data_IF_150060811645
#
_entry.id   IF_150060811645
#
_cell.length_a   1.000
_cell.length_b   1.000
_cell.length_c   1.000
_cell.angle_alpha   90.00
_cell.angle_beta   90.00
_cell.angle_gamma   90.00
#
_symmetry.space_group_name_H-M   'P 1'
#
loop_
_entity.id
_entity.type
_entity.pdbx_description
1 polymer ?
#
# COMPACT_ATOMS: atom_id res chain seq x y z
N UNK A 1 -39.92 1.56 26.36
CA UNK A 1 -38.96 0.55 26.65
C UNK A 1 -39.18 1.09 27.98
N UNK A 2 -39.99 0.17 28.86
CA UNK A 2 -39.92 0.12 30.08
C UNK A 2 -38.40 -0.06 30.50
N UNK A 3 -38.09 0.76 31.20
CA UNK A 3 -36.60 0.06 32.29
C UNK A 3 -36.99 0.31 33.84
N UNK A 4 -36.79 -0.57 33.92
CA UNK A 4 -37.47 -1.25 35.42
C UNK A 4 -35.97 -0.22 36.52
N UNK A 5 -36.83 0.63 37.23
CA UNK A 5 -35.82 1.72 37.99
C UNK A 5 -35.66 0.89 39.27
N UNK A 6 -34.18 0.23 39.77
CA UNK A 6 -34.70 -0.68 40.55
C UNK A 6 -34.66 -0.01 42.48
N UNK A 7 -35.33 1.14 42.13
CA UNK A 7 -35.80 1.52 43.45
C UNK A 7 -37.21 1.32 44.06
N UNK A 8 -37.73 0.44 43.50
CA UNK A 8 -39.11 -0.14 43.81
C UNK A 8 -38.98 -1.55 43.99
N UNK A 9 -38.42 -1.88 45.09
CA UNK A 9 -37.91 -3.03 45.83
C UNK A 9 -39.19 -3.62 46.36
N UNK A 10 -40.08 -4.47 45.74
CA UNK A 10 -40.77 -5.83 45.74
C UNK A 10 -40.43 -6.96 45.08
N UNK A 11 -39.85 -7.84 46.60
CA UNK A 11 -38.83 -9.14 45.76
C UNK A 11 -39.31 -9.38 44.76
N UNK A 12 -38.79 -9.11 43.44
CA UNK A 12 -38.90 -10.33 42.08
C UNK A 12 -37.74 -11.14 42.54
N UNK A 13 -38.21 -12.25 43.09
CA UNK A 13 -37.20 -13.59 42.76
C UNK A 13 -37.19 -14.11 41.41
N UNK A 14 -35.73 -13.81 40.63
CA UNK A 14 -36.04 -14.85 39.79
C UNK A 14 -35.50 -16.37 40.34
N UNK A 15 -36.89 -17.06 39.66
CA UNK A 15 -36.19 -18.49 40.15
C UNK A 15 -36.01 -19.55 38.75
N UNK A 16 -34.51 -19.49 38.99
CA UNK A 16 -33.74 -20.32 37.93
C UNK A 16 -34.65 -21.91 38.11
N UNK A 17 -35.20 -22.43 37.34
CA UNK A 17 -36.64 -23.36 37.16
C UNK A 17 -36.08 -24.92 37.17
N UNK A 18 -34.85 -25.21 38.65
CA UNK A 18 -34.18 -26.77 38.79
C UNK A 18 -34.44 -27.18 40.25
N UNK A 19 -36.28 -26.56 40.33
CA UNK A 19 -36.56 -27.01 41.37
C UNK A 19 -37.21 -28.60 41.38
N UNK A 20 -36.57 -29.32 42.58
CA UNK A 20 -36.57 -30.89 42.68
C UNK A 20 -37.99 -30.49 43.39
N UNK A 21 -39.21 -31.42 43.22
CA UNK A 21 -40.32 -31.30 43.99
C UNK A 21 -40.19 -31.89 44.96
N UNK A 22 -39.85 -31.28 46.37
CA UNK A 22 -39.63 -31.55 47.77
C UNK A 22 -40.49 -30.43 48.59
N UNK A 23 -41.85 -30.75 48.64
CA UNK A 23 -42.52 -31.09 49.64
C UNK A 23 -43.02 -29.65 50.65
N UNK A 24 -42.07 -28.25 50.93
CA UNK A 24 -42.53 -27.65 51.81
C UNK A 24 -43.40 -26.82 51.73
N UNK A 25 -44.40 -26.38 52.30
CA UNK A 25 -45.36 -25.91 52.60
C UNK A 25 -45.05 -24.48 53.01
N UNK A 26 -45.13 -23.44 52.15
CA UNK A 26 -45.13 -21.66 52.45
C UNK A 26 -45.60 -21.02 52.73
N UNK A 27 -46.71 -20.75 53.84
CA UNK A 27 -47.50 -19.76 53.57
C UNK A 27 -47.27 -18.55 53.26
N UNK A 28 -48.27 -17.83 52.61
CA UNK A 28 -48.96 -16.53 53.01
C UNK A 28 -48.36 -15.22 52.16
N UNK A 29 -47.27 -15.31 51.07
CA UNK A 29 -46.94 -14.06 50.31
C UNK A 29 -47.08 -14.55 48.99
N UNK A 30 -48.06 -14.00 48.26
CA UNK A 30 -48.39 -14.78 46.50
C UNK A 30 -47.26 -13.62 45.88
N UNK A 31 -46.03 -14.63 45.84
CA UNK A 31 -45.06 -13.75 44.34
C UNK A 31 -45.59 -14.15 43.52
N UNK A 32 -45.38 -13.09 42.42
CA UNK A 32 -45.81 -13.44 40.72
C UNK A 32 -44.66 -13.79 40.76
N UNK A 33 -44.03 -15.45 40.30
CA UNK A 33 -43.09 -15.63 39.24
C UNK A 33 -43.25 -15.31 38.14
N UNK A 34 -42.74 -14.47 37.40
CA UNK A 34 -42.35 -13.96 35.94
C UNK A 34 -41.10 -15.05 35.09
N UNK A 35 -41.51 -16.12 34.43
CA UNK A 35 -40.18 -16.86 33.51
C UNK A 35 -39.48 -15.97 32.88
N UNK A 36 -37.91 -16.20 32.64
CA UNK A 36 -37.07 -15.76 32.06
C UNK A 36 -37.19 -15.82 30.39
N UNK A 37 -37.69 -16.99 30.31
CA UNK A 37 -38.48 -17.58 28.65
C UNK A 37 -39.69 -17.02 28.44
N UNK A 38 -40.67 -16.72 29.42
CA UNK A 38 -41.72 -15.68 29.21
C UNK A 38 -41.41 -13.92 28.91
N UNK A 39 -40.27 -13.49 29.55
CA UNK A 39 -39.85 -12.07 29.27
C UNK A 39 -38.82 -12.12 28.17
N UNK A 40 -38.14 -13.49 27.51
CA UNK A 40 -37.78 -13.46 26.17
C UNK A 40 -39.02 -13.21 25.40
N UNK A 41 -40.37 -13.94 25.10
CA UNK A 41 -41.09 -14.36 24.32
C UNK A 41 -41.91 -12.71 24.01
N UNK A 42 -41.77 -12.01 25.36
CA UNK A 42 -42.12 -10.57 25.25
C UNK A 42 -41.12 -9.60 24.18
N UNK A 43 -40.23 -9.90 24.26
CA UNK A 43 -39.08 -9.45 23.75
C UNK A 43 -38.72 -8.35 24.58
N UNK A 44 -38.26 -8.95 25.74
CA UNK A 44 -37.85 -8.16 26.94
C UNK A 44 -36.00 -9.09 26.40
N UNK A 45 -35.25 -8.16 26.54
CA UNK A 45 -33.92 -8.58 26.06
C UNK A 45 -33.50 -8.81 27.30
N UNK A 46 -32.53 -9.49 28.13
CA UNK A 46 -31.49 -9.91 28.97
C UNK A 46 -30.59 -9.23 29.28
N UNK A 47 -30.05 -8.22 28.14
CA UNK A 47 -28.79 -6.93 28.44
C UNK A 47 -29.72 -6.16 27.85
N UNK A 48 -29.76 -4.75 28.31
CA UNK A 48 -29.92 -3.24 27.98
C UNK A 48 -29.33 -2.97 26.46
N UNK A 49 -30.55 -2.14 25.68
CA UNK A 49 -30.00 -1.64 24.75
C UNK A 49 -28.51 -1.74 24.42
N UNK A 50 -28.16 -1.12 23.37
CA UNK A 50 -27.00 -1.20 23.01
C UNK A 50 -26.60 0.79 23.24
N UNK A 51 -27.61 1.06 23.06
CA UNK A 51 -27.75 2.60 22.55
C UNK A 51 -27.81 3.16 24.47
N UNK A 52 -28.10 2.40 25.33
CA UNK A 52 -28.15 2.31 26.86
C UNK A 52 -27.07 2.51 27.04
N UNK A 53 -26.47 1.59 26.91
CA UNK A 53 -24.93 1.03 27.31
C UNK A 53 -23.84 2.48 26.89
N UNK A 54 -23.91 2.37 26.16
CA UNK A 54 -23.21 3.72 25.47
C UNK A 54 -23.39 4.96 26.06
N UNK A 55 -24.48 5.24 26.06
CA UNK A 55 -24.85 6.70 26.94
C UNK A 55 -24.44 6.54 28.36
N UNK A 56 -24.67 5.20 28.70
CA UNK A 56 -24.55 5.28 30.35
C UNK A 56 -22.93 5.30 30.20
N UNK A 57 -22.01 5.02 29.45
CA UNK A 57 -20.70 5.14 29.03
C UNK A 57 -20.27 6.45 28.78
N UNK A 58 -21.09 7.43 27.92
CA UNK A 58 -20.87 8.41 27.87
C UNK A 58 -21.21 9.47 29.08
N UNK A 59 -22.21 9.12 29.92
CA UNK A 59 -22.15 10.42 30.84
C UNK A 59 -21.18 9.86 32.01
N UNK A 60 -20.65 8.94 31.99
CA UNK A 60 -19.92 8.05 32.82
C UNK A 60 -18.53 9.10 32.90
N UNK A 61 -18.02 9.38 31.78
CA UNK A 61 -16.86 9.71 31.50
C UNK A 61 -16.37 11.09 31.83
N UNK A 62 -17.89 12.33 32.24
CA UNK A 62 -17.22 13.74 32.45
C UNK A 62 -16.40 13.79 33.73
N UNK A 63 -15.83 12.69 34.41
CA UNK A 63 -14.75 13.06 35.50
C UNK A 63 -13.50 11.72 35.09
N UNK A 64 -12.40 12.67 35.68
CA UNK A 64 -11.16 12.22 35.33
C UNK A 64 -10.66 10.69 35.25
N UNK A 65 -11.64 9.89 35.33
CA UNK A 65 -11.29 8.06 35.17
C UNK A 65 -11.55 7.68 34.31
N UNK A 66 -11.04 7.67 33.02
CA UNK A 66 -11.62 7.28 31.40
C UNK A 66 -11.34 5.78 31.26
N UNK A 67 -9.73 5.55 31.18
CA UNK A 67 -9.34 4.31 31.18
C UNK A 67 -9.74 3.01 31.57
N UNK A 68 -10.07 3.14 33.08
CA UNK A 68 -10.34 2.29 34.09
C UNK A 68 -12.05 1.61 33.34
N UNK A 69 -12.95 2.98 33.06
CA UNK A 69 -14.01 2.70 32.78
C UNK A 69 -14.44 2.05 31.23
N UNK A 70 -13.49 2.09 30.43
CA UNK A 70 -13.51 1.83 28.53
C UNK A 70 -13.65 0.41 28.92
N UNK A 71 -12.31 0.00 30.02
CA UNK A 71 -12.37 -1.68 30.04
C UNK A 71 -13.14 -2.92 30.54
N UNK A 72 -14.30 -1.87 31.59
CA UNK A 72 -15.44 -2.29 32.31
C UNK A 72 -16.42 -2.24 31.32
N UNK A 73 -16.47 -1.46 30.17
CA UNK A 73 -17.25 -1.60 29.03
C UNK A 73 -17.66 -2.48 28.38
N UNK A 74 -16.05 -2.84 27.79
CA UNK A 74 -15.79 -3.99 26.69
C UNK A 74 -15.84 -5.29 27.30
N UNK A 75 -15.67 -5.21 28.61
CA UNK A 75 -16.17 -6.35 29.60
C UNK A 75 -17.82 -6.98 29.19
N UNK A 76 -18.03 -5.71 29.53
CA UNK A 76 -19.66 -5.74 29.45
C UNK A 76 -20.30 -6.10 27.94
N UNK A 77 -19.75 -5.61 27.20
CA UNK A 77 -20.11 -5.71 26.00
C UNK A 77 -20.08 -7.27 25.47
N UNK A 78 -19.03 -7.19 25.37
CA UNK A 78 -18.44 -8.71 25.68
C UNK A 78 -19.18 -10.04 26.09
N UNK A 79 -19.76 -9.62 26.85
CA UNK A 79 -20.76 -10.83 28.30
C UNK A 79 -22.00 -10.58 27.51
N UNK A 80 -22.01 -9.40 26.75
CA UNK A 80 -23.76 -9.66 25.60
C UNK A 80 -23.56 -9.98 24.68
N UNK A 81 -22.48 -10.19 24.20
CA UNK A 81 -22.10 -9.99 22.82
C UNK A 81 -23.27 -11.44 21.99
N UNK A 82 -23.30 -12.56 22.96
CA UNK A 82 -24.27 -13.64 22.60
C UNK A 82 -25.60 -13.03 22.25
N UNK A 83 -26.40 -12.02 22.39
CA UNK A 83 -27.67 -11.32 22.75
C UNK A 83 -27.56 -10.49 21.40
N UNK A 84 -26.70 -9.74 21.09
CA UNK A 84 -26.60 -8.75 19.93
C UNK A 84 -26.93 -9.08 18.83
N UNK A 85 -27.67 -8.03 18.23
CA UNK A 85 -27.99 -8.43 16.87
C UNK A 85 -27.19 -7.90 15.84
N UNK A 86 -26.79 -8.12 14.41
CA UNK A 86 -26.14 -7.67 13.59
C UNK A 86 -26.19 -6.03 13.47
N UNK A 87 -27.59 -6.10 13.55
CA UNK A 87 -27.49 -4.31 13.78
C UNK A 87 -26.82 -3.72 14.66
N UNK A 88 -27.43 -4.33 15.94
CA UNK A 88 -26.14 -3.58 17.33
C UNK A 88 -24.82 -3.78 17.07
N UNK A 89 -24.20 -4.79 16.44
CA UNK A 89 -22.85 -5.00 16.31
C UNK A 89 -22.50 -3.68 15.03
N UNK A 90 -23.11 -3.73 14.07
CA UNK A 90 -22.89 -2.77 12.85
C UNK A 90 -23.22 -1.44 13.45
N UNK A 91 -23.87 -1.00 14.62
CA UNK A 91 -24.08 0.20 14.87
C UNK A 91 -22.45 0.78 16.22
N UNK A 92 -22.35 -0.94 16.83
CA UNK A 92 -21.07 -0.53 17.74
C UNK A 92 -20.03 -0.01 16.82
N UNK A 93 -19.69 -0.60 15.67
CA UNK A 93 -18.15 -0.30 14.78
C UNK A 93 -18.86 0.86 14.00
N UNK A 94 -19.59 1.79 14.24
CA UNK A 94 -19.42 3.19 14.16
C UNK A 94 -19.62 4.06 14.78
N UNK A 95 -20.11 3.65 16.25
CA UNK A 95 -20.26 4.32 17.40
C UNK A 95 -18.83 4.68 18.08
N UNK A 96 -18.36 5.90 18.28
CA UNK A 96 -17.34 6.31 18.74
C UNK A 96 -17.15 6.44 20.48
N UNK A 97 -17.37 5.15 20.73
CA UNK A 97 -17.20 4.11 22.64
C UNK A 97 -15.81 4.33 23.19
N UNK A 98 -14.77 4.12 22.10
CA UNK A 98 -13.44 3.65 22.96
C UNK A 98 -12.63 5.31 22.77
N UNK A 99 -11.58 4.94 23.82
CA UNK A 99 -10.56 6.29 24.03
C UNK A 99 -9.54 5.87 23.09
N UNK A 100 -8.72 6.97 22.66
CA UNK A 100 -7.41 6.80 22.19
C UNK A 100 -6.40 7.35 23.55
N UNK A 101 -5.07 6.76 23.58
CA UNK A 101 -4.14 6.88 23.84
C UNK A 101 -3.23 8.39 23.59
N UNK A 102 -3.34 9.22 24.77
CA UNK A 102 -3.07 10.78 24.91
C UNK A 102 -4.25 12.19 23.89
N UNK A 103 -5.25 10.95 23.38
CA UNK A 103 -6.27 12.54 22.65
C UNK A 103 -7.68 12.04 23.82
N UNK A 104 -7.70 13.58 23.51
CA UNK A 104 -9.30 13.75 23.74
C UNK A 104 -10.27 12.97 23.31
N UNK A 105 -11.11 12.97 23.96
CA UNK A 105 -12.72 12.16 22.98
C UNK A 105 -12.66 11.22 23.05
N UNK A 106 -13.93 10.85 21.79
CA UNK A 106 -13.69 9.37 21.94
C UNK A 106 -13.91 8.96 20.40
N UNK A 107 -13.25 7.92 19.97
CA UNK A 107 -13.40 7.21 18.43
C UNK A 107 -13.88 6.12 17.83
N UNK A 108 -14.48 5.73 16.67
CA UNK A 108 -14.83 4.41 15.98
C UNK A 108 -13.93 3.98 16.68
N UNK A 109 -14.06 2.15 17.02
CA UNK A 109 -13.23 1.22 16.88
C UNK A 109 -12.51 0.92 15.54
N UNK A 110 -12.69 1.17 14.34
CA UNK A 110 -12.09 1.29 13.18
C UNK A 110 -11.21 2.47 12.92
N UNK A 111 -11.09 3.43 13.82
CA UNK A 111 -10.14 4.43 13.39
C UNK A 111 -8.98 4.23 14.74
N UNK A 112 -9.20 2.95 15.67
CA UNK A 112 -8.46 3.05 16.23
C UNK A 112 -7.06 1.84 16.21
N UNK A 113 -6.36 1.54 16.78
CA UNK A 113 -4.73 0.90 16.53
C UNK A 113 -4.55 -0.25 17.68
N UNK A 114 -3.90 -1.38 17.98
CA UNK A 114 -3.46 -1.84 19.11
C UNK A 114 -2.25 -1.09 19.38
N UNK A 115 -1.86 -1.45 20.19
CA UNK A 115 -0.53 -0.40 21.01
C UNK A 115 0.61 -1.46 20.29
N UNK A 116 0.75 -2.62 20.14
CA UNK A 116 2.10 -3.69 19.12
C UNK A 116 2.23 -3.01 18.06
N UNK A 117 1.30 -1.98 17.36
CA UNK A 117 1.21 -1.11 16.03
C UNK A 117 2.45 -0.31 16.36
N UNK A 118 2.15 0.59 17.25
CA UNK A 118 3.31 1.52 17.88
C UNK A 118 4.50 1.13 18.10
N UNK A 119 4.44 0.34 18.95
CA UNK A 119 5.58 -0.38 19.35
C UNK A 119 6.50 -1.17 18.08
N UNK A 120 6.07 -1.77 17.30
CA UNK A 120 6.79 -2.29 16.24
C UNK A 120 6.61 -1.14 15.05
N UNK A 121 6.54 -0.17 14.62
CA UNK A 121 6.58 1.10 14.01
C UNK A 121 7.51 2.05 14.50
N UNK A 122 7.13 2.17 15.58
CA UNK A 122 8.36 3.55 16.39
C UNK A 122 7.41 4.60 16.44
N UNK A 123 7.08 5.33 17.36
CA UNK A 123 6.20 6.36 17.78
C UNK A 123 6.37 7.63 16.67
N UNK A 124 7.74 7.79 16.02
CA UNK A 124 7.80 9.17 15.02
C UNK A 124 7.09 8.65 14.08
N UNK A 125 7.09 7.26 13.38
CA UNK A 125 6.19 7.01 12.21
C UNK A 125 4.94 6.75 12.47
N UNK A 126 4.46 6.25 13.56
CA UNK A 126 3.37 6.34 14.04
C UNK A 126 2.33 7.62 13.71
N UNK A 127 2.82 8.45 14.67
CA UNK A 127 2.63 10.07 14.31
C UNK A 127 2.79 10.65 13.14
N UNK A 128 3.77 10.00 12.23
CA UNK A 128 3.31 10.79 10.95
C UNK A 128 2.10 10.41 10.07
N UNK A 129 1.97 9.09 10.72
CA UNK A 129 0.81 8.06 9.62
C UNK A 129 -0.46 8.73 10.18
N UNK A 130 -0.52 9.03 11.54
CA UNK A 130 -1.54 9.57 12.24
C UNK A 130 -2.52 8.44 13.23
N UNK A 131 -1.29 7.38 13.35
CA UNK A 131 -1.75 6.39 13.88
C UNK A 131 -2.20 6.47 15.34
N UNK A 132 -3.64 6.19 16.02
CA UNK A 132 -4.35 6.35 17.19
C UNK A 132 -4.53 5.12 17.86
N UNK A 133 -3.59 4.76 19.04
CA UNK A 133 -3.82 3.24 19.80
C UNK A 133 -4.72 3.38 21.17
N UNK A 134 -5.48 2.32 21.05
CA UNK A 134 -6.51 2.74 21.53
C UNK A 134 -6.08 2.41 23.42
N UNK A 135 -6.90 3.60 24.43
CA UNK A 135 -6.28 3.84 25.21
C UNK A 135 -6.32 2.75 26.65
N UNK A 136 -6.68 1.31 26.02
CA UNK A 136 -6.66 0.51 27.15
C UNK A 136 -5.31 -0.23 27.67
N UNK A 137 -4.22 -0.18 28.78
CA UNK A 137 -2.92 -0.06 28.65
C UNK A 137 -2.99 -1.93 28.65
N UNK A 138 -2.23 -2.63 27.69
CA UNK A 138 -1.47 -3.59 27.69
C UNK A 138 -3.05 -4.84 27.31
N UNK A 139 -3.36 -4.43 26.25
CA UNK A 139 -4.75 -4.29 25.39
C UNK A 139 -3.98 -5.13 24.37
N UNK A 140 -3.56 -6.47 23.99
CA UNK A 140 -3.30 -7.14 23.28
C UNK A 140 -4.04 -7.55 22.09
N UNK A 141 -4.31 -7.67 20.29
CA UNK A 141 -4.79 -8.70 19.72
C UNK A 141 -4.96 -9.64 19.87
N UNK A 142 -4.53 -10.94 21.09
CA UNK A 142 -4.60 -12.27 21.38
C UNK A 142 -5.53 -12.67 22.55
N UNK A 143 -5.94 -11.27 23.53
CA UNK A 143 -6.51 -11.38 24.25
C UNK A 143 -8.27 -11.42 23.89
N UNK A 144 -8.79 -12.03 24.80
CA UNK A 144 -10.52 -12.15 24.31
C UNK A 144 -10.78 -10.47 24.01
N UNK A 145 -10.95 -10.00 24.98
CA UNK A 145 -10.90 -8.15 24.99
C UNK A 145 -10.37 -7.84 23.25
N UNK A 146 -9.24 -8.29 22.74
CA UNK A 146 -8.73 -7.75 22.05
C UNK A 146 -9.46 -8.26 20.66
N UNK A 147 -9.66 -9.54 21.05
CA UNK A 147 -10.10 -10.47 19.68
C UNK A 147 -11.71 -9.43 19.39
N UNK A 148 -12.37 -9.43 20.79
CA UNK A 148 -13.69 -9.17 20.63
C UNK A 148 -13.38 -7.41 19.85
N UNK A 149 -12.36 -6.56 20.31
CA UNK A 149 -12.15 -5.48 19.24
C UNK A 149 -12.16 -5.44 17.82
N UNK A 150 -10.82 -6.10 17.81
CA UNK A 150 -10.66 -6.62 16.39
C UNK A 150 -12.15 -6.78 15.57
N UNK A 151 -12.92 -7.71 16.19
CA UNK A 151 -13.60 -8.17 15.74
C UNK A 151 -15.25 -6.93 15.38
N UNK A 152 -15.25 -5.71 16.08
CA UNK A 152 -15.47 -4.95 16.11
C UNK A 152 -14.75 -3.39 15.25
N UNK A 153 -13.78 -3.99 15.00
CA UNK A 153 -12.54 -2.99 13.68
C UNK A 153 -11.60 -2.47 14.30
N UNK A 154 -10.93 -2.27 15.14
CA UNK A 154 -10.15 -2.37 15.74
C UNK A 154 -8.73 -2.66 15.07
N UNK A 155 -8.07 -2.09 13.91
CA UNK A 155 -6.97 -2.67 13.42
C UNK A 155 -5.74 -3.02 14.45
N UNK A 156 -5.36 -4.12 13.65
CA UNK A 156 -4.00 -4.90 14.50
C UNK A 156 -3.04 -4.43 13.08
N UNK A 157 -3.10 -3.74 12.08
CA UNK A 157 -2.13 -3.31 10.84
C UNK A 157 -2.66 -2.22 10.55
N UNK A 158 -1.48 -1.56 10.38
CA UNK A 158 -1.72 -0.08 9.23
C UNK A 158 -2.24 -0.29 7.95
N UNK A 159 -2.85 0.38 7.78
CA UNK A 159 -3.33 0.68 5.73
C UNK A 159 -2.00 0.56 4.91
N UNK A 160 -1.80 -0.07 4.16
CA UNK A 160 -1.08 0.13 3.02
C UNK A 160 -0.56 0.96 2.39
N UNK A 161 -2.00 1.70 1.93
CA UNK A 161 -1.53 2.90 1.45
C UNK A 161 -0.93 4.07 2.23
N UNK A 162 -0.81 4.41 3.68
CA UNK A 162 -0.71 5.43 4.56
C UNK A 162 0.39 4.67 4.91
N UNK A 163 1.03 3.48 5.01
CA UNK A 163 1.94 2.91 4.82
C UNK A 163 3.20 3.19 4.03
N UNK A 164 2.67 2.71 2.82
CA UNK A 164 3.58 3.49 1.33
C UNK A 164 3.73 4.59 1.33
N UNK A 165 2.81 5.58 1.69
CA UNK A 165 3.33 6.70 1.87
C UNK A 165 4.21 7.52 3.10
N UNK A 166 4.16 6.86 4.26
CA UNK A 166 5.37 7.00 5.06
C UNK A 166 6.47 6.66 4.68
N UNK A 167 6.93 5.67 4.24
CA UNK A 167 8.18 4.72 3.38
C UNK A 167 8.19 5.79 2.31
N UNK A 168 7.86 6.25 1.82
CA UNK A 168 8.03 7.90 0.47
C UNK A 168 8.56 9.39 1.84
N UNK A 169 8.32 8.91 2.78
CA UNK A 169 8.96 10.39 3.62
C UNK A 169 10.15 11.00 3.10
N UNK A 170 10.45 12.01 3.07
CA UNK A 170 12.14 12.39 3.29
C UNK A 170 12.56 12.40 4.74
N UNK A 171 12.05 12.24 5.62
CA UNK A 171 12.13 12.15 6.78
C UNK A 171 12.70 10.35 7.22
N UNK A 172 13.83 10.35 7.54
CA UNK A 172 14.75 8.80 7.80
C UNK A 172 14.08 8.40 9.20
N UNK A 173 13.53 8.76 10.00
CA UNK A 173 13.25 8.53 11.51
C UNK A 173 11.66 8.00 11.01
N UNK A 174 10.73 8.37 9.92
CA UNK A 174 9.71 8.10 9.43
C UNK A 174 9.77 7.01 8.55
N UNK A 175 10.72 7.04 7.16
CA UNK A 175 10.65 6.25 6.57
C UNK A 175 11.30 4.80 5.87
N UNK A 176 12.25 4.64 7.55
CA UNK A 176 13.03 3.36 7.87
C UNK A 176 12.21 2.47 8.61
N UNK A 177 12.12 2.85 9.49
CA UNK A 177 10.83 2.40 9.66
C UNK A 177 9.78 2.01 9.82
N UNK A 178 8.66 2.51 8.87
CA UNK A 178 7.53 2.12 8.24
C UNK A 178 7.90 1.38 7.30
N UNK A 179 9.21 0.82 6.36
CA UNK A 179 9.71 0.03 5.45
C UNK A 179 9.82 -0.99 6.53
N UNK A 180 10.12 -0.92 7.31
CA UNK A 180 11.10 -2.23 7.92
C UNK A 180 9.38 -3.08 8.42
N UNK A 181 8.42 -2.19 8.59
CA UNK A 181 7.41 -2.76 9.75
C UNK A 181 6.32 -2.92 7.97
N UNK A 182 6.80 -2.14 7.20
CA UNK A 182 6.04 -3.04 5.95
C UNK A 182 6.71 -4.26 5.33
N UNK A 183 7.85 -4.38 5.65
CA UNK A 183 8.49 -6.18 5.23
C UNK A 183 8.10 -7.42 6.40
N UNK A 184 8.59 -6.92 7.48
CA UNK A 184 8.02 -7.56 8.71
C UNK A 184 6.14 -7.89 8.49
N UNK A 185 5.92 -7.38 8.19
CA UNK A 185 3.99 -7.82 8.27
C UNK A 185 3.45 -8.11 6.56
N UNK A 186 4.28 -7.83 5.54
CA UNK A 186 4.33 -8.54 4.32
C UNK A 186 3.07 -9.70 4.04
N UNK A 187 3.56 -10.63 4.52
CA UNK A 187 3.06 -11.82 4.25
C UNK A 187 1.93 -11.91 5.23
N UNK A 188 1.63 -11.66 6.27
CA UNK A 188 0.07 -11.65 6.89
C UNK A 188 -0.89 -10.77 6.59
N UNK A 189 -0.09 -9.46 6.17
CA UNK A 189 -1.25 -8.58 6.13
C UNK A 189 -1.35 -7.82 4.85
N UNK A 190 -0.23 -8.01 4.45
CA UNK A 190 -0.37 -7.01 2.49
C UNK A 190 -0.09 -8.07 1.76
N UNK A 191 0.35 -9.10 1.35
CA UNK A 191 0.10 -10.35 0.17
C UNK A 191 -1.35 -10.21 -0.39
N UNK A 192 -2.34 -10.23 0.36
CA UNK A 192 -3.50 -10.23 -0.52
C UNK A 192 -3.93 -9.27 -1.15
N UNK A 193 -3.95 -8.10 -0.71
CA UNK A 193 -4.01 -6.78 -1.42
C UNK A 193 -3.15 -6.13 -2.21
N UNK A 194 -1.26 -6.08 -1.61
CA UNK A 194 -0.60 -5.47 -2.15
C UNK A 194 -0.67 -5.99 -4.04
N UNK A 195 -0.61 -5.09 -4.69
CA UNK A 195 -0.20 -5.18 -6.11
C UNK A 195 0.95 -4.40 -6.88
N UNK A 196 1.82 -4.61 -7.30
CA UNK A 196 3.10 -4.01 -7.56
C UNK A 196 2.56 -3.13 -8.77
N UNK A 197 2.02 -3.42 -9.51
CA UNK A 197 1.64 -2.62 -11.26
C UNK A 197 0.42 -1.78 -10.30
N UNK A 198 -0.58 -2.03 -9.78
CA UNK A 198 -0.82 -0.63 -8.89
C UNK A 198 -0.84 0.34 -7.93
N UNK A 199 0.45 0.03 -7.60
CA UNK A 199 1.19 0.95 -6.70
C UNK A 199 1.98 1.99 -7.36
N UNK A 200 1.31 3.36 -7.03
CA UNK A 200 1.48 4.48 -7.92
C UNK A 200 2.58 4.94 -6.63
N UNK A 201 2.48 4.92 -5.13
CA UNK A 201 3.58 5.66 -4.54
C UNK A 201 4.99 5.33 -4.62
N UNK A 202 5.94 6.42 -5.18
CA UNK A 202 7.31 5.87 -5.06
C UNK A 202 7.54 5.71 -3.78
N UNK A 203 7.99 4.57 -3.29
CA UNK A 203 8.63 3.78 -1.64
C UNK A 203 9.76 3.19 -1.18
N UNK A 204 10.27 2.96 -2.59
CA UNK A 204 11.93 2.16 -2.68
C UNK A 204 12.59 3.45 -2.68
N UNK A 205 13.62 3.15 -1.52
CA UNK A 205 14.56 3.97 -1.98
C UNK A 205 16.03 3.29 -3.33
N UNK A 206 16.43 4.75 -3.71
CA UNK A 206 16.89 3.63 -4.93
C UNK A 206 17.73 5.11 -5.02
N UNK A 207 19.39 4.27 -5.59
CA UNK A 207 20.45 5.27 -6.56
C UNK A 207 19.91 5.61 -7.66
N UNK A 208 19.88 6.52 -7.77
CA UNK A 208 19.56 7.77 -9.25
C UNK A 208 20.53 7.49 -10.43
N UNK A 209 19.35 7.14 -10.76
CA UNK A 209 20.16 6.60 -12.47
C UNK A 209 19.91 7.76 -13.63
N UNK A 210 20.79 7.93 -14.38
CA UNK A 210 21.02 8.92 -15.63
C UNK A 210 19.75 9.27 -15.97
N UNK A 211 18.77 8.41 -16.41
CA UNK A 211 17.40 8.48 -17.05
C UNK A 211 16.57 8.72 -15.86
N UNK A 212 16.63 8.78 -14.72
CA UNK A 212 15.95 8.86 -13.62
C UNK A 212 14.92 10.06 -13.83
N UNK A 213 13.82 10.62 -13.60
CA UNK A 213 13.11 11.93 -13.92
C UNK A 213 13.87 12.86 -12.70
N UNK A 214 14.13 13.69 -13.10
CA UNK A 214 14.31 15.01 -12.25
C UNK A 214 13.31 14.82 -11.56
N UNK A 215 13.70 14.89 -10.12
CA UNK A 215 12.94 15.08 -8.97
C UNK A 215 11.87 16.19 -8.68
N UNK A 216 10.78 16.12 -9.45
CA UNK A 216 9.99 17.44 -8.61
C UNK A 216 9.68 17.19 -7.74
N UNK A 217 10.90 19.04 -7.45
CA UNK A 217 10.96 18.68 -5.71
C UNK A 217 9.19 19.69 -5.41
N UNK A 218 8.73 19.15 -4.96
CA UNK A 218 7.66 19.82 -3.88
C UNK A 218 6.60 20.17 -4.71
N UNK A 219 6.18 19.37 -5.97
CA UNK A 219 4.41 19.47 -6.53
C UNK A 219 3.73 19.32 -5.60
N UNK A 220 3.43 19.99 -4.42
CA UNK A 220 2.25 19.38 -3.46
C UNK A 220 0.85 18.45 -4.42
N UNK A 221 0.45 17.34 -3.87
CA UNK A 221 -0.30 16.38 -4.36
C UNK A 221 -1.19 16.58 -5.34
N UNK A 222 -1.00 16.47 -6.48
CA UNK A 222 -1.89 16.52 -7.97
C UNK A 222 -2.66 15.83 -7.68
N UNK A 223 -3.94 15.71 -7.04
CA UNK A 223 -4.87 14.89 -6.42
C UNK A 223 -5.21 14.51 -8.05
N UNK A 224 -4.54 13.01 -8.48
CA UNK A 224 -4.87 12.17 -9.35
C UNK A 224 -6.39 11.73 -9.05
N UNK A 225 -7.06 12.18 -9.56
CA UNK A 225 -8.90 11.87 -9.85
C UNK A 225 -8.81 10.34 -10.51
N UNK A 226 -9.28 9.10 -9.62
CA UNK A 226 -9.71 8.23 -9.76
C UNK A 226 -10.37 8.31 -11.28
N UNK A 227 -9.74 7.69 -12.07
CA UNK A 227 -10.79 7.51 -13.20
C UNK A 227 -10.27 5.80 -12.81
N UNK A 228 -11.61 5.52 -12.39
CA UNK A 228 -12.02 4.10 -11.91
C UNK A 228 -12.14 3.38 -13.05
N UNK A 229 -11.31 2.99 -13.59
CA UNK A 229 -11.16 1.95 -14.78
C UNK A 229 -12.18 0.68 -14.64
N UNK A 230 -13.40 0.92 -14.90
CA UNK A 230 -14.58 -0.15 -14.95
C UNK A 230 -14.56 -1.11 -15.37
N UNK A 231 -13.38 -2.03 -15.00
CA UNK A 231 -13.52 -3.96 -15.46
C UNK A 231 -14.79 -4.26 -15.29
N UNK A 232 -15.18 -4.45 -17.24
CA UNK A 232 -16.45 -4.87 -16.75
C UNK A 232 -16.55 -6.59 -17.09
N UNK A 233 -16.83 -6.83 -15.86
CA UNK A 233 -16.88 -8.52 -15.38
C UNK A 233 -18.16 -8.95 -16.37
N UNK A 234 -18.10 -10.45 -16.84
CA UNK A 234 -19.01 -10.69 -17.96
C UNK A 234 -20.27 -10.96 -16.91
N UNK A 235 -21.33 -10.58 -17.67
CA UNK A 235 -22.92 -10.50 -16.92
C UNK A 235 -23.22 -11.94 -17.38
N UNK A 236 -23.38 -13.31 -16.76
CA UNK A 236 -23.71 -14.55 -16.91
C UNK A 236 -25.20 -14.40 -16.90
N UNK A 237 -26.15 -14.44 -18.09
CA UNK A 237 -27.29 -14.84 -18.43
C UNK A 237 -28.05 -15.95 -17.78
N UNK A 238 -29.20 -15.57 -16.50
CA UNK A 238 -30.13 -16.21 -16.33
C UNK A 238 -31.22 -16.25 -17.22
N UNK A 239 -31.66 -16.90 -18.21
CA UNK A 239 -32.58 -16.60 -19.46
C UNK A 239 -33.90 -16.46 -18.50
N UNK A 240 -34.58 -15.26 -18.65
CA UNK A 240 -35.79 -15.26 -18.57
C UNK A 240 -36.69 -14.93 -19.51
N UNK A 241 -37.47 -15.80 -19.86
CA UNK A 241 -38.17 -15.57 -21.45
C UNK A 241 -39.17 -14.47 -21.30
N UNK A 242 -39.34 -13.71 -22.34
CA UNK A 242 -39.92 -12.61 -22.25
C UNK A 242 -40.47 -12.24 -23.75
N UNK A 243 -41.49 -12.51 -24.63
CA UNK A 243 -41.70 -12.24 -25.74
C UNK A 243 -42.41 -10.88 -25.90
N UNK A 244 -41.55 -9.98 -26.58
CA UNK A 244 -42.27 -8.48 -26.92
C UNK A 244 -41.69 -8.31 -28.58
N UNK A 245 -42.67 -8.22 -29.11
CA UNK A 245 -42.37 -7.65 -30.65
C UNK A 245 -42.47 -6.36 -30.94
N UNK A 246 -41.64 -5.73 -31.01
CA UNK A 246 -41.91 -4.25 -31.67
C UNK A 246 -41.13 -3.65 -33.02
N UNK A 247 -41.72 -3.33 -34.04
CA UNK A 247 -40.90 -2.91 -34.80
C UNK A 247 -40.57 -1.77 -34.71
N UNK A 248 -39.41 -0.61 -34.68
CA UNK A 248 -39.40 0.57 -35.55
C UNK A 248 -38.03 0.46 -36.57
N UNK A 249 -38.68 1.29 -37.59
CA UNK A 249 -37.98 1.48 -38.97
C UNK A 249 -37.58 2.79 -38.87
N UNK A 250 -36.26 3.13 -38.63
CA UNK A 250 -35.75 4.46 -38.57
C UNK A 250 -34.78 4.74 -39.61
N UNK A 251 -34.82 5.59 -40.67
CA UNK A 251 -33.92 5.35 -41.81
C UNK A 251 -33.73 7.02 -42.46
N UNK A 252 -32.68 7.99 -42.37
CA UNK A 252 -32.50 8.87 -43.36
C UNK A 252 -30.74 9.43 -43.11
N UNK A 253 -30.12 9.29 -44.56
CA UNK A 253 -29.97 10.06 -44.72
C UNK A 253 -29.35 11.20 -44.93
N UNK A 254 -27.09 11.44 -44.72
CA UNK A 254 -26.99 11.83 -46.40
C UNK A 254 -26.96 13.13 -46.23
N UNK A 255 -25.54 13.88 -46.25
CA UNK A 255 -25.26 14.96 -46.99
C UNK A 255 -23.94 15.75 -46.10
N UNK A 256 -22.50 15.37 -46.29
CA UNK A 256 -21.57 16.26 -47.63
C UNK A 256 -21.15 17.77 -46.75
N UNK A 257 -20.27 17.82 -47.94
CA UNK A 257 -18.90 18.98 -47.55
C UNK A 257 -18.05 18.81 -46.96
N UNK A 258 -16.76 18.54 -47.41
CA UNK A 258 -16.17 19.06 -48.16
C UNK A 258 -15.22 20.50 -47.56
N UNK A 259 -13.86 20.30 -47.56
CA UNK A 259 -12.79 21.42 -47.34
C UNK A 259 -11.86 20.88 -47.56
N UNK A 260 -11.16 20.62 -48.21
CA UNK A 260 -9.58 20.51 -48.86
C UNK A 260 -9.40 22.34 -48.45
N UNK A 261 -8.03 21.80 -47.53
CA UNK A 261 -7.34 22.96 -47.55
C UNK A 261 -6.04 22.45 -48.37
N UNK A 262 -5.67 23.59 -48.83
CA UNK A 262 -4.25 23.51 -49.98
C UNK A 262 -2.92 23.71 -49.17
N UNK A 263 -2.06 23.26 -49.18
CA UNK A 263 -0.45 23.41 -49.61
C UNK A 263 -0.05 24.50 -48.56
N UNK A 264 1.05 24.33 -47.98
CA UNK A 264 1.95 25.01 -47.65
C UNK A 264 3.68 24.35 -47.18
N UNK A 265 3.53 23.86 -48.12
CA UNK A 265 5.41 23.26 -47.61
C UNK A 265 5.94 24.31 -47.80
N UNK A 266 6.91 24.67 -46.88
CA UNK A 266 7.95 25.85 -47.30
C UNK A 266 9.23 24.37 -46.94
N UNK A 267 9.98 24.29 -48.15
CA UNK A 267 10.91 23.64 -47.73
C UNK A 267 11.92 24.75 -47.20
N UNK A 268 12.34 25.25 -46.11
CA UNK A 268 13.79 25.77 -45.32
C UNK A 268 14.36 24.64 -44.98
N UNK A 269 15.17 24.11 -45.79
CA UNK A 269 16.23 23.29 -45.65
C UNK A 269 17.19 24.61 -44.85
N UNK A 270 17.23 24.80 -43.64
CA UNK A 270 18.04 24.99 -42.32
C UNK A 270 18.90 23.85 -42.27
N UNK A 271 20.13 24.05 -42.61
CA UNK A 271 21.00 22.94 -42.06
C UNK A 271 21.29 23.11 -40.79
N UNK A 272 20.72 22.61 -40.07
CA UNK A 272 21.20 22.60 -38.41
C UNK A 272 22.12 21.93 -37.86
N UNK A 273 23.38 22.65 -37.57
CA UNK A 273 24.38 21.80 -36.81
C UNK A 273 24.94 20.59 -37.62
N UNK A 274 26.40 20.83 -37.17
CA UNK A 274 27.29 19.55 -37.54
C UNK A 274 27.42 19.21 -36.29
N UNK A 275 27.62 17.50 -36.10
CA UNK A 275 28.36 17.26 -34.48
C UNK A 275 30.07 16.75 -35.10
N UNK A 276 30.87 17.30 -34.91
CA UNK A 276 32.16 16.44 -34.72
C UNK A 276 32.04 15.39 -33.47
N UNK A 277 31.87 13.80 -33.65
CA UNK A 277 31.61 12.76 -32.68
C UNK A 277 33.46 11.92 -33.22
N UNK A 278 34.24 12.56 -32.41
CA UNK A 278 35.38 11.65 -32.48
C UNK A 278 35.26 10.44 -31.86
N UNK A 279 35.46 9.36 -32.49
CA UNK A 279 35.33 8.14 -32.26
C UNK A 279 36.84 7.70 -31.63
N UNK A 280 37.12 7.32 -30.53
CA UNK A 280 38.64 6.55 -30.22
C UNK A 280 38.17 5.36 -30.33
N UNK A 281 38.47 4.85 -31.11
CA UNK A 281 38.97 3.10 -30.77
C UNK A 281 39.54 2.83 -29.55
N UNK A 282 38.73 2.17 -28.69
CA UNK A 282 39.42 2.01 -27.55
C UNK A 282 40.42 1.14 -27.91
N UNK A 283 41.76 0.79 -27.47
CA UNK A 283 42.66 0.00 -27.17
C UNK A 283 41.72 -1.68 -25.80
N UNK A 284 42.14 -2.55 -26.50
CA UNK A 284 41.63 -3.92 -26.15
C UNK A 284 42.42 -4.10 -25.19
N UNK A 285 41.85 -4.19 -23.76
CA UNK A 285 43.00 -4.92 -22.52
C UNK A 285 43.04 -6.65 -22.57
N UNK A 286 44.98 -6.59 -22.58
CA UNK A 286 45.19 -7.66 -22.62
C UNK A 286 45.09 -8.86 -21.67
N UNK A 287 43.89 -9.88 -21.29
CA UNK A 287 43.54 -10.95 -20.98
C UNK A 287 45.32 -11.49 -20.07
N UNK A 288 45.25 -11.35 -18.73
CA UNK A 288 46.58 -12.08 -18.08
C UNK A 288 45.98 -13.01 -16.68
N UNK A 289 45.63 -14.70 -16.53
CA UNK A 289 46.20 -14.73 -15.65
C UNK A 289 45.77 -15.32 -13.99
N UNK A 290 45.10 -16.15 -14.19
CA UNK A 290 45.62 -17.54 -13.10
C UNK A 290 44.35 -17.24 -12.01
N UNK A 291 44.21 -18.29 -11.49
CA UNK A 291 44.27 -19.53 -10.31
C UNK A 291 43.34 -19.24 -9.23
N UNK A 292 42.44 -20.67 -8.99
CA UNK A 292 42.77 -21.85 -7.66
C UNK A 292 41.55 -21.58 -6.85
N UNK A 293 40.98 -22.68 -6.56
CA UNK A 293 40.80 -23.28 -4.76
C UNK A 293 39.07 -23.23 -4.99
N UNK A 294 39.60 -24.86 -4.82
CA UNK A 294 38.27 -25.40 -4.63
C UNK A 294 37.85 -25.74 -2.56
N UNK A 295 37.05 -25.29 -2.06
CA UNK A 295 36.42 -25.70 -0.79
C UNK A 295 34.96 -26.21 -0.86
N UNK A 296 35.42 -27.74 -0.25
CA UNK A 296 33.94 -27.99 0.23
C UNK A 296 33.70 -27.94 1.58
N UNK A 297 32.72 -27.75 2.33
CA UNK A 297 32.13 -27.39 3.49
C UNK A 297 30.58 -28.30 3.46
N UNK A 298 30.65 -29.39 4.35
CA UNK A 298 29.36 -30.39 4.17
C UNK A 298 28.83 -29.92 5.88
N UNK A 299 28.07 -29.88 6.07
CA UNK A 299 27.20 -29.90 7.16
C UNK A 299 26.05 -29.51 7.43
N UNK A 300 24.48 -29.78 8.06
CA UNK A 300 24.26 -31.10 8.59
C UNK A 300 23.43 -30.58 9.88
N UNK A 301 21.99 -30.65 9.64
CA UNK A 301 21.07 -30.10 10.86
C UNK A 301 19.79 -30.27 10.55
N UNK A 302 19.40 -31.68 11.10
CA UNK A 302 17.65 -31.71 10.83
C UNK A 302 16.49 -30.76 11.89
N UNK A 303 15.42 -30.65 11.47
CA UNK A 303 14.71 -30.88 11.95
C UNK A 303 13.92 -29.87 13.32
N UNK A 304 12.25 -29.19 13.12
CA UNK A 304 11.43 -29.17 13.91
C UNK A 304 10.88 -27.61 14.35
N UNK A 305 9.67 -27.32 14.42
CA UNK A 305 9.17 -26.38 14.90
C UNK A 305 8.45 -25.16 14.41
N UNK A 306 7.46 -25.55 13.50
CA UNK A 306 6.64 -24.49 13.51
C UNK A 306 5.96 -23.45 14.59
N UNK A 307 6.53 -22.88 15.54
CA UNK A 307 5.76 -21.58 15.99
C UNK A 307 6.02 -20.89 15.25
N UNK A 308 4.85 -19.75 14.88
CA UNK A 308 5.17 -18.60 14.39
C UNK A 308 6.18 -17.86 15.17
N UNK A 309 7.25 -17.19 14.49
CA UNK A 309 8.42 -16.56 15.54
C UNK A 309 7.45 -14.72 14.81
N UNK A 310 6.92 -13.93 15.94
CA UNK A 310 7.06 -12.64 16.22
C UNK A 310 8.40 -12.08 16.44
N UNK A 311 9.44 -12.71 15.58
CA UNK A 311 10.73 -11.99 16.03
C UNK A 311 10.93 -11.40 14.51
N UNK A 312 10.10 -9.85 14.68
CA UNK A 312 10.82 -8.96 13.82
C UNK A 312 12.82 -9.05 13.96
N UNK A 313 13.52 -9.67 13.48
CA UNK A 313 15.04 -9.25 13.83
C UNK A 313 14.86 -7.48 13.54
N UNK A 314 15.42 -7.48 14.76
CA UNK A 314 16.10 -6.23 14.72
C UNK A 314 17.23 -5.82 13.98
N UNK A 315 16.82 -5.62 12.85
CA UNK A 315 16.96 -5.08 11.43
C UNK A 315 17.31 -3.66 11.61
N UNK A 316 18.22 -3.21 12.40
CA UNK A 316 17.99 -1.70 12.13
C UNK A 316 18.83 -0.92 10.76
N UNK A 317 17.80 -1.14 10.15
CA UNK A 317 18.40 -0.31 8.59
C UNK A 317 18.86 1.34 8.79
N UNK A 318 20.37 0.72 9.34
CA UNK A 318 20.94 2.60 9.07
C UNK A 318 21.14 2.69 7.53
N UNK A 319 20.48 3.95 7.02
CA UNK A 319 20.49 4.38 6.06
C UNK A 319 22.22 5.13 5.37
N UNK A 320 23.03 4.85 4.47
CA UNK A 320 23.93 5.59 4.40
C UNK A 320 23.90 6.97 3.80
N UNK A 321 24.66 7.94 4.04
CA UNK A 321 24.25 9.34 3.26
C UNK A 321 25.34 9.49 2.23
N UNK A 322 24.11 11.10 1.64
CA UNK A 322 24.95 11.61 0.91
C UNK A 322 25.07 11.56 -0.68
N UNK A 323 24.55 10.07 -0.95
CA UNK A 323 24.05 10.04 -2.09
C UNK A 323 22.65 11.20 -2.53
N UNK A 324 22.31 11.41 -3.66
CA UNK A 324 20.96 12.26 -4.23
C UNK A 324 19.93 10.58 -4.06
N UNK A 325 19.46 10.41 -2.94
CA UNK A 325 18.60 9.44 -2.94
C UNK A 325 17.56 9.74 -3.78
N UNK A 326 16.77 9.00 -4.45
CA UNK A 326 15.56 9.30 -5.29
C UNK A 326 14.99 8.30 -4.26
N UNK A 327 13.28 8.06 -4.45
CA UNK A 327 12.37 7.35 -4.31
C UNK A 327 11.67 6.76 -4.94
N UNK A 328 11.56 5.47 -5.53
CA UNK A 328 10.69 4.93 -7.00
C UNK A 328 9.82 4.15 -6.96
N UNK A 329 8.88 3.59 -7.76
CA UNK A 329 8.03 2.99 -7.65
C UNK A 329 8.32 1.16 -7.69
N UNK A 330 8.14 0.26 -7.62
CA UNK A 330 8.62 -0.80 -7.92
C UNK A 330 8.43 -1.22 -9.51
N UNK A 331 7.51 -0.83 -10.26
CA UNK A 331 7.75 -0.78 -11.56
C UNK A 331 8.83 0.06 -12.59
N UNK A 332 9.40 0.80 -11.68
CA UNK A 332 10.40 2.15 -12.24
C UNK A 332 12.24 1.83 -11.38
N UNK A 333 11.95 0.72 -10.62
CA UNK A 333 13.46 0.18 -10.10
C UNK A 333 13.58 -1.18 -10.83
N UNK A 334 14.92 -1.40 -10.06
CA UNK A 334 15.44 -2.67 -10.91
C UNK A 334 16.80 -3.32 -10.05
N UNK A 335 16.67 -4.18 -9.47
CA UNK A 335 17.80 -4.84 -8.50
C UNK A 335 19.42 -5.11 -8.99
N UNK A 336 19.44 -5.57 -10.78
CA UNK A 336 20.83 -5.59 -11.20
C UNK A 336 21.70 -4.61 -11.44
N UNK A 337 22.75 -4.13 -11.20
CA UNK A 337 23.82 -3.68 -10.92
C UNK A 337 24.17 -3.62 -12.31
N UNK A 338 25.23 -3.13 -13.11
CA UNK A 338 25.19 -1.63 -13.04
C UNK A 338 25.44 -0.39 -14.24
N UNK A 339 24.57 -0.49 -15.33
CA UNK A 339 24.00 0.06 -16.20
C UNK A 339 23.48 1.31 -15.90
N UNK A 340 24.10 2.48 -14.85
CA UNK A 340 23.71 3.24 -14.59
C UNK A 340 21.88 4.54 -15.11
N UNK A 341 22.18 4.02 -16.07
CA UNK A 341 20.56 4.48 -17.06
C UNK A 341 19.17 4.65 -15.78
N UNK A 342 18.69 3.37 -15.18
CA UNK A 342 17.70 3.58 -14.40
C UNK A 342 18.29 3.97 -12.99
N UNK A 343 16.89 3.82 -12.31
CA UNK A 343 16.91 3.64 -11.15
C UNK A 343 17.34 2.40 -10.15
N UNK A 344 18.29 2.11 -9.65
CA UNK A 344 18.46 0.41 -9.04
C UNK A 344 18.34 1.13 -7.27
N UNK A 345 17.56 0.02 -7.21
CA UNK A 345 17.30 -0.46 -5.49
C UNK A 345 18.38 0.20 -5.12
N UNK A 346 18.63 0.26 -3.77
CA UNK A 346 19.60 0.59 -3.16
C UNK A 346 19.87 -0.93 -2.28
N UNK A 347 21.03 -1.58 -1.99
CA UNK A 347 21.32 -2.96 -1.99
C UNK A 347 21.09 -2.73 -0.40
N UNK A 348 21.04 -2.01 0.77
CA UNK A 348 20.61 -2.38 1.84
C UNK A 348 19.08 -2.26 1.95
N UNK A 349 18.10 -2.01 1.10
CA UNK A 349 16.86 -2.38 0.56
C UNK A 349 16.86 -3.51 0.08
N UNK A 350 17.56 -4.19 -0.31
CA UNK A 350 17.67 -5.77 -1.26
C UNK A 350 17.98 -6.57 0.17
N UNK A 351 18.97 -6.19 0.72
CA UNK A 351 19.48 -6.69 1.93
C UNK A 351 17.69 -7.04 2.99
N UNK A 352 17.52 -6.00 2.94
CA UNK A 352 16.24 -5.92 4.33
C UNK A 352 15.29 -6.36 3.56
N UNK A 353 14.67 -6.78 2.17
CA UNK A 353 13.51 -7.38 1.49
C UNK A 353 13.97 -9.02 1.64
N UNK A 354 15.44 -9.61 1.54
CA UNK A 354 16.08 -10.78 1.50
C UNK A 354 16.20 -11.23 2.74
N UNK A 355 16.15 -10.18 4.06
CA UNK A 355 16.00 -10.91 5.34
C UNK A 355 14.88 -10.78 5.89
N UNK A 356 13.67 -10.21 5.33
CA UNK A 356 12.31 -10.59 5.37
C UNK A 356 11.65 -12.16 4.85
N UNK A 357 12.75 -12.42 4.32
CA UNK A 357 12.36 -13.59 3.42
C UNK A 357 11.25 -13.58 2.24
N UNK A 358 11.80 -11.88 1.81
CA UNK A 358 10.41 -11.75 0.87
C UNK A 358 11.71 -11.57 -0.59
N UNK A 359 11.11 -11.68 -1.89
CA UNK A 359 11.85 -11.77 -3.30
C UNK A 359 11.12 -10.55 -3.62
N UNK A 360 12.29 -9.75 -3.95
CA UNK A 360 12.14 -8.23 -4.52
C UNK A 360 11.27 -8.50 -6.03
N UNK A 361 11.67 -9.54 -6.99
CA UNK A 361 11.08 -9.80 -8.11
C UNK A 361 9.44 -9.99 -8.12
N UNK A 362 9.50 -11.13 -7.22
CA UNK A 362 7.52 -12.04 -7.07
C UNK A 362 7.05 -11.27 -6.34
N UNK A 363 7.66 -11.11 -5.06
CA UNK A 363 6.44 -10.21 -4.35
C UNK A 363 6.71 -9.13 -4.14
N UNK A 364 7.48 -7.89 -4.13
CA UNK A 364 7.26 -6.97 -4.61
C UNK A 364 7.39 -6.18 -5.71
N UNK A 365 7.46 -7.17 -6.85
CA UNK A 365 7.65 -6.59 -8.39
C UNK A 365 8.71 -6.07 -8.87
N UNK A 366 9.46 -5.80 -8.25
CA UNK A 366 11.02 -5.11 -8.74
C UNK A 366 11.48 -5.63 -9.82
N UNK A 367 11.47 -4.89 -10.87
CA UNK A 367 12.04 -5.91 -12.11
C UNK A 367 13.68 -6.11 -11.43
N UNK A 368 14.26 -7.20 -12.77
CA UNK A 368 15.67 -7.57 -12.43
C UNK A 368 16.60 -6.79 -12.72
N UNK A 369 16.19 -6.34 -14.63
CA UNK A 369 16.79 -5.18 -15.18
C UNK A 369 15.81 -4.34 -16.24
N UNK A 370 16.37 -3.77 -16.94
CA UNK A 370 15.80 -2.58 -17.60
C UNK A 370 15.31 -3.27 -18.81
N UNK A 371 13.89 -3.29 -19.87
CA UNK A 371 14.47 -3.93 -20.83
C UNK A 371 14.72 -2.80 -22.09
N UNK A 372 15.27 -2.85 -23.27
CA UNK A 372 15.39 -1.76 -24.17
C UNK A 372 14.22 -1.12 -24.19
N UNK A 373 13.45 -1.52 -24.34
CA UNK A 373 11.87 -1.05 -24.66
C UNK A 373 11.63 0.52 -23.45
N UNK A 374 12.18 -0.07 -22.16
CA UNK A 374 11.59 0.91 -20.68
C UNK A 374 12.95 1.51 -21.06
N UNK A 375 14.14 1.23 -21.58
CA UNK A 375 15.44 2.27 -21.41
C UNK A 375 14.80 3.47 -22.21
N UNK A 376 14.82 3.03 -23.48
CA UNK A 376 14.29 3.80 -24.91
C UNK A 376 13.51 4.68 -24.63
N UNK A 377 12.38 4.25 -23.78
CA UNK A 377 11.17 4.90 -23.58
C UNK A 377 11.32 6.33 -22.36
N UNK A 378 11.90 6.01 -21.40
CA UNK A 378 12.64 7.10 -20.57
C UNK A 378 14.07 7.90 -21.20
N UNK A 379 14.27 7.56 -21.94
CA UNK A 379 15.31 8.34 -22.77
C UNK A 379 14.55 9.51 -23.65
N UNK A 380 13.75 8.84 -24.19
CA UNK A 380 12.93 9.98 -25.09
C UNK A 380 11.89 10.62 -24.10
N UNK A 381 11.24 10.67 -23.26
CA UNK A 381 10.79 11.07 -21.95
C UNK A 381 12.12 12.28 -21.41
N UNK A 382 12.94 11.75 -21.05
CA UNK A 382 14.28 12.50 -20.37
C UNK A 382 15.55 12.65 -21.22
N UNK A 383 15.69 13.14 -22.00
CA UNK A 383 16.60 13.80 -22.91
C UNK A 383 18.01 13.68 -22.25
N UNK A 384 18.90 13.47 -22.78
CA UNK A 384 20.48 13.70 -21.66
C UNK A 384 20.74 15.23 -22.39
N UNK A 385 20.85 16.19 -21.03
CA UNK A 385 20.90 18.07 -21.17
C UNK A 385 22.16 17.86 -21.57
N UNK A 386 22.79 16.96 -21.74
CA UNK A 386 24.69 17.83 -22.27
C UNK A 386 25.48 16.30 -23.10
N UNK A 387 26.39 16.61 -23.68
CA UNK A 387 27.26 16.11 -24.37
C UNK A 387 27.61 14.22 -23.84
N UNK A 388 28.29 14.54 -22.73
CA UNK A 388 28.77 14.02 -21.79
C UNK A 388 27.76 13.24 -20.83
N UNK A 389 26.68 13.83 -20.98
CA UNK A 389 25.45 12.32 -20.60
C UNK A 389 25.03 11.73 -21.72
N UNK A 390 24.86 12.57 -22.78
CA UNK A 390 24.29 11.37 -23.71
C UNK A 390 25.09 10.19 -24.15
N UNK A 391 26.64 10.61 -24.17
CA UNK A 391 27.59 9.63 -24.44
C UNK A 391 27.65 8.35 -23.18
N UNK A 392 27.88 8.52 -22.04
CA UNK A 392 27.25 7.79 -21.13
C UNK A 392 26.16 6.53 -21.43
N UNK A 393 24.45 7.89 -21.22
CA UNK A 393 23.67 6.87 -21.67
C UNK A 393 23.68 6.15 -22.86
N UNK A 394 24.25 6.50 -23.73
CA UNK A 394 24.11 5.48 -25.39
C UNK A 394 24.59 4.50 -24.83
N UNK A 395 26.36 4.72 -24.58
CA UNK A 395 26.78 3.26 -24.13
C UNK A 395 26.92 2.79 -23.48
N UNK A 396 25.89 2.95 -22.07
CA UNK A 396 24.72 2.02 -21.43
C UNK A 396 24.06 1.28 -21.98
N UNK A 397 23.01 2.07 -23.06
CA UNK A 397 22.14 0.97 -23.37
C UNK A 397 22.49 0.50 -24.48
N UNK A 398 23.82 0.64 -25.09
CA UNK A 398 24.39 -0.37 -25.90
C UNK A 398 24.22 -1.60 -25.13
N UNK A 399 25.04 -1.60 -23.74
CA UNK A 399 25.80 -2.67 -23.22
C UNK A 399 24.32 -3.70 -22.77
N UNK A 400 22.86 -3.12 -23.02
CA UNK A 400 21.81 -3.95 -22.98
C UNK A 400 21.47 -5.08 -23.10
N UNK A 401 22.40 -5.39 -24.28
CA UNK A 401 22.40 -6.21 -25.88
C UNK A 401 21.19 -6.46 -26.23
N UNK A 402 19.98 -5.79 -26.23
CA UNK A 402 18.64 -6.19 -26.72
C UNK A 402 19.09 -5.58 -28.55
N UNK A 403 17.95 -6.15 -29.42
CA UNK A 403 17.76 -6.09 -30.43
C UNK A 403 16.96 -4.66 -30.31
N UNK A 404 17.11 -3.76 -31.04
CA UNK A 404 15.84 -2.67 -31.28
C UNK A 404 15.75 -3.16 -32.32
N UNK A 405 13.73 -2.92 -32.20
CA UNK A 405 13.16 -3.10 -33.20
C UNK A 405 12.36 -1.64 -33.93
N UNK A 406 12.01 -2.12 -35.36
CA UNK A 406 11.72 -1.32 -36.18
C UNK A 406 10.80 -0.20 -35.62
N UNK A 407 10.05 -0.72 -35.02
CA UNK A 407 9.23 0.56 -34.71
C UNK A 407 9.80 1.53 -33.46
N UNK A 408 10.59 1.21 -32.54
CA UNK A 408 11.50 1.72 -31.76
C UNK A 408 12.54 2.34 -32.22
N UNK A 409 13.22 1.95 -33.34
CA UNK A 409 13.86 2.42 -34.29
C UNK A 409 13.45 3.82 -34.97
N UNK A 410 12.27 4.01 -35.58
CA UNK A 410 11.19 4.85 -35.70
C UNK A 410 11.30 6.18 -34.94
N UNK A 411 10.65 5.69 -33.56
CA UNK A 411 10.47 6.56 -32.34
C UNK A 411 11.73 7.36 -32.17
N UNK A 412 13.08 6.19 -32.08
CA UNK A 412 14.43 7.35 -31.70
C UNK A 412 14.59 7.68 -32.66
N UNK A 413 14.25 7.55 -34.14
CA UNK A 413 14.83 8.57 -34.83
C UNK A 413 14.08 9.72 -35.07
N UNK A 414 13.04 10.17 -34.49
CA UNK A 414 12.12 11.21 -34.45
C UNK A 414 12.28 11.88 -32.94
N UNK A 415 12.72 11.45 -32.18
CA UNK A 415 12.85 12.14 -30.59
C UNK A 415 13.97 12.73 -30.74
N UNK A 416 13.95 14.16 -29.99
CA UNK A 416 15.13 14.89 -29.24
C UNK A 416 15.86 14.51 -28.77
N UNK A 417 16.84 13.54 -28.77
CA UNK A 417 17.92 12.62 -27.74
C UNK A 417 19.45 13.45 -28.13
N UNK A 418 19.52 14.36 -28.98
CA UNK A 418 21.08 14.53 -28.96
C UNK A 418 21.37 15.89 -28.44
N UNK A 419 21.93 16.23 -27.78
CA UNK A 419 22.12 17.27 -27.35
C UNK A 419 23.04 18.50 -27.81
N UNK A 420 22.93 19.26 -28.25
CA UNK A 420 23.71 20.11 -29.24
C UNK A 420 23.93 21.55 -28.19
N UNK A 421 24.88 22.80 -28.40
CA UNK A 421 24.77 24.09 -28.29
C UNK A 421 23.32 24.71 -28.22
N UNK A 422 22.66 24.19 -28.62
CA UNK A 422 21.29 25.61 -29.19
C UNK A 422 20.33 24.51 -28.92
N UNK A 423 20.47 23.84 -28.00
CA UNK A 423 19.41 22.57 -27.13
C UNK A 423 19.50 20.87 -27.78
N UNK A 424 18.27 20.28 -27.87
CA UNK A 424 17.85 18.98 -27.99
C UNK A 424 17.54 18.82 -29.64
N UNK A 425 18.03 18.08 -30.33
CA UNK A 425 18.18 17.52 -31.98
C UNK A 425 17.65 15.76 -31.85
N UNK A 426 16.58 16.29 -33.15
CA UNK A 426 16.21 14.78 -33.43
C UNK A 426 17.44 13.99 -34.42
N UNK A 427 17.48 12.83 -33.88
CA UNK A 427 18.59 12.07 -34.84
C UNK A 427 18.56 12.64 -36.77
N UNK A 428 17.22 12.10 -36.96
CA UNK A 428 17.01 12.45 -38.64
C UNK A 428 18.13 14.12 -39.12
N UNK A 429 18.25 15.06 -38.20
CA UNK A 429 18.13 16.62 -37.93
C UNK A 429 19.90 16.40 -38.46
N UNK A 430 20.50 15.57 -37.36
CA UNK A 430 21.75 15.20 -37.35
C UNK A 430 22.36 14.90 -38.03
N UNK A 431 23.71 15.58 -39.28
CA UNK A 431 24.67 14.77 -40.09
C UNK A 431 25.86 14.28 -39.62
N UNK A 432 26.40 13.36 -39.29
CA UNK A 432 27.77 12.60 -39.01
C UNK A 432 28.84 13.41 -39.97
N UNK A 433 29.56 14.31 -39.67
CA UNK A 433 30.84 14.71 -40.43
C UNK A 433 31.58 13.87 -39.71
N UNK A 434 32.58 13.09 -41.14
CA UNK A 434 33.58 12.57 -41.05
C UNK A 434 34.51 12.69 -41.01
N UNK A 435 35.35 12.90 -40.02
CA UNK A 435 36.53 14.00 -39.86
C UNK A 435 37.41 12.64 -40.62
N UNK A 436 37.84 13.77 -41.94
CA UNK A 436 38.92 12.96 -42.71
C UNK A 436 39.97 12.63 -41.94
N UNK A 437 39.84 11.23 -41.75
CA UNK A 437 41.28 11.33 -41.49
C UNK A 437 42.89 11.68 -41.89
N UNK A 438 43.44 12.42 -41.71
CA UNK A 438 44.64 13.52 -42.41
C UNK A 438 45.72 12.18 -42.79
N UNK A 439 45.33 11.51 -43.24
CA UNK A 439 46.58 10.46 -43.85
C UNK A 439 47.56 10.64 -43.42
N UNK A 440 48.40 9.81 -42.42
CA UNK A 440 49.77 9.93 -41.74
C UNK A 440 50.13 8.96 -41.76
#
# INVERSE_FOLDING_TARGET
>A
MAVVDDDVAGDVQLVDSDMDEDGASFDGGASVFVTTHFLKQLGVRAAPAVGVLLQAASSAAAGDKSTTDCRKLVRTLMAQRADMTSHDVAELKKSAFLTADGAEGRFAPADLHFGNVVEALGIAAASAIGIRVVGIPGLSPDTAEGAFLKDMGVRDHVAIESLLRACSSDDEAVSGPSFAYFLANFREHYDAVYRPLRVKIPFLRCTAGMLAPPRVAGGDGADFGDEEEEDDAPRRSTRARGKSKAKAKGKRRVTAASKARKRGHAAETELDAVIDLTVSDGDEPSSSGNGGGAGAGAGGGDAAGAAVPSAAADVKLEWPGEGAACSCTPGECFTAPPNNIMARVDDDVLEAIAAAGLSAKTDLGIAVAPTMEVALRSLIANPPSSAAEAARTFAAMSALGGSISASMLNRLSAAAIIPTERGVLAPKRVYLRRLGGDGG
#
